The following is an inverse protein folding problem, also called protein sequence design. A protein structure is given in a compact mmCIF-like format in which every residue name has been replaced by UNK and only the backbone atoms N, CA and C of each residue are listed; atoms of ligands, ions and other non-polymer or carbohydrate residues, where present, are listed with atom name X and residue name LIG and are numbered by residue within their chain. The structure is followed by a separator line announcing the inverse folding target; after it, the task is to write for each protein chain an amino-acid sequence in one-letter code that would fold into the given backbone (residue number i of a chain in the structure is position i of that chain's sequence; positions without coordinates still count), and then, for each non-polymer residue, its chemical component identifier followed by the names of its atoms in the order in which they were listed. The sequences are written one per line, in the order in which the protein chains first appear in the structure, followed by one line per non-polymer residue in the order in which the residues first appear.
data_IF_194742520247
#
_entry.id   IF_194742520247
#
_cell.length_a   1.000
_cell.length_b   1.000
_cell.length_c   1.000
_cell.angle_alpha   90.00
_cell.angle_beta   90.00
_cell.angle_gamma   90.00
#
_symmetry.space_group_name_H-M   'P 1'
#
loop_
_entity.id
_entity.type
_entity.pdbx_description
1 polymer ?
#
# COMPACT_ATOMS: atom_id res chain seq x y z
N UNK A 1 10.73 -19.36 -10.18
CA UNK A 1 9.30 -19.32 -9.26
C UNK A 1 8.79 -18.31 -9.01
N UNK A 2 7.98 -17.53 -9.39
CA UNK A 2 7.86 -16.03 -8.73
C UNK A 2 6.70 -16.29 -8.02
N UNK A 3 7.16 -16.09 -6.89
CA UNK A 3 6.68 -15.54 -5.69
C UNK A 3 5.95 -14.28 -5.82
N UNK A 4 4.59 -14.64 -6.79
CA UNK A 4 3.97 -12.77 -6.63
C UNK A 4 3.50 -12.93 -5.57
N UNK A 5 4.22 -12.18 -4.50
CA UNK A 5 3.00 -12.22 -3.12
C UNK A 5 1.57 -11.45 -4.14
N UNK A 6 0.64 -12.08 -3.61
CA UNK A 6 -1.03 -11.74 -4.12
C UNK A 6 -0.85 -10.26 -3.09
N UNK A 7 -0.64 -9.07 -3.26
CA UNK A 7 -1.16 -8.06 -2.46
C UNK A 7 -2.70 -7.60 -2.58
N UNK A 8 -3.66 -7.97 -1.83
CA UNK A 8 -5.34 -7.73 -1.89
C UNK A 8 -5.87 -7.16 -1.20
N UNK A 9 -6.91 -6.43 -0.90
CA UNK A 9 -7.42 -5.91 -0.36
C UNK A 9 -7.51 -6.13 1.32
N UNK A 10 -6.75 -5.68 2.60
CA UNK A 10 -6.58 -6.09 4.01
C UNK A 10 -5.52 -6.62 4.05
N UNK A 11 -4.59 -6.52 3.18
CA UNK A 11 -3.11 -7.00 3.32
C UNK A 11 -2.00 -6.03 3.81
N UNK A 12 -1.67 -6.00 4.88
CA UNK A 12 -0.54 -4.96 5.71
C UNK A 12 0.57 -4.36 4.49
N UNK A 13 1.02 -3.92 4.40
CA UNK A 13 2.04 -3.06 3.33
C UNK A 13 2.72 -1.77 3.83
N UNK A 14 3.67 -1.98 3.94
CA UNK A 14 4.83 -0.95 4.17
C UNK A 14 4.94 -0.11 2.91
N UNK A 15 4.87 1.21 3.06
CA UNK A 15 5.39 1.84 1.84
C UNK A 15 6.88 2.18 1.83
N UNK A 16 7.72 2.18 0.62
CA UNK A 16 8.92 2.35 0.82
C UNK A 16 9.23 3.40 -0.54
N UNK A 17 8.23 4.10 -1.02
CA UNK A 17 8.53 5.21 -1.80
C UNK A 17 7.59 6.95 -1.32
N UNK A 18 7.98 7.34 -1.53
CA UNK A 18 7.45 8.67 -1.88
C UNK A 18 7.36 9.60 -0.29
N UNK A 19 6.59 10.42 -0.05
CA UNK A 19 6.59 11.38 1.67
C UNK A 19 6.32 10.51 2.57
N UNK A 20 5.28 9.46 1.82
CA UNK A 20 4.94 7.69 3.23
C UNK A 20 5.74 7.37 3.17
N UNK A 21 7.12 6.95 2.93
CA UNK A 21 8.06 5.99 3.20
C UNK A 21 7.81 5.44 4.69
N UNK A 22 8.12 4.26 4.94
CA UNK A 22 7.43 3.34 6.18
C UNK A 22 7.10 3.26 6.39
N UNK A 23 5.79 4.29 6.21
CA UNK A 23 4.19 4.09 7.36
C UNK A 23 3.77 2.70 6.48
N UNK A 24 3.16 2.07 7.50
CA UNK A 24 2.45 0.52 7.28
C UNK A 24 0.99 0.91 7.29
N UNK A 25 0.05 0.06 6.14
CA UNK A 25 -1.00 0.63 6.39
C UNK A 25 -2.02 -0.50 5.36
N UNK A 26 -3.45 -1.78 5.86
CA UNK A 26 -3.65 -2.61 5.23
C UNK A 26 -4.45 -1.74 3.77
N UNK A 27 -4.11 -2.42 2.82
CA UNK A 27 -4.81 -2.34 1.30
C UNK A 27 -6.33 -1.85 1.71
N UNK A 28 -7.06 -0.94 1.53
CA UNK A 28 -7.96 -0.80 0.99
C UNK A 28 -8.93 -0.88 -0.51
N UNK A 29 -7.88 -0.67 -1.38
CA UNK A 29 -8.41 -0.85 -2.83
C UNK A 29 -7.32 -1.24 -3.52
N UNK A 30 -7.70 -2.35 -4.29
CA UNK A 30 -6.45 -2.23 -5.75
C UNK A 30 -6.60 -2.42 -7.09
N UNK A 31 -5.73 -1.56 -8.34
CA UNK A 31 -6.20 -1.40 -9.32
C UNK A 31 -5.01 -2.48 -10.03
N UNK A 32 -5.07 -3.43 -10.10
CA UNK A 32 -4.14 -4.19 -10.95
C UNK A 32 -3.73 -3.56 -12.66
N UNK A 33 -4.98 -3.16 -13.14
CA UNK A 33 -4.88 -3.00 -14.93
C UNK A 33 -4.49 -1.44 -14.26
N UNK A 34 -4.05 -1.10 -13.88
CA UNK A 34 -3.34 0.80 -13.63
C UNK A 34 -2.00 0.47 -12.84
N UNK A 35 -1.83 -0.79 -11.94
CA UNK A 35 -0.89 -0.58 -11.41
C UNK A 35 -0.28 -0.01 -9.95
N UNK A 36 -1.61 0.45 -9.13
CA UNK A 36 -2.33 1.19 -8.16
C UNK A 36 -3.11 0.45 -7.04
N UNK A 37 -2.22 1.57 -5.88
CA UNK A 37 -2.95 1.00 -5.07
C UNK A 37 -3.69 2.23 -3.57
N UNK A 38 -4.73 1.76 -2.99
CA UNK A 38 -5.32 2.87 -1.89
C UNK A 38 -4.55 2.29 -0.63
N UNK A 39 -4.51 3.39 0.38
CA UNK A 39 -4.34 3.05 1.36
C UNK A 39 -4.71 4.15 2.12
N UNK A 40 -4.96 3.58 3.63
CA UNK A 40 -5.25 4.89 4.69
C UNK A 40 -3.89 5.31 5.62
N UNK A 41 -3.52 5.96 5.86
CA UNK A 41 -2.58 6.66 6.27
C UNK A 41 -2.89 7.41 7.62
N UNK A 42 -2.36 7.37 8.84
CA UNK A 42 -2.82 8.30 9.82
C UNK A 42 -1.66 9.34 9.90
N UNK A 43 -2.14 10.43 9.51
CA UNK A 43 -0.76 11.38 9.90
C UNK A 43 -1.71 12.34 10.93
N UNK A 44 -0.93 12.41 11.70
CA UNK A 44 -1.36 13.36 13.09
C UNK A 44 -2.53 13.42 13.97
N UNK A 45 -3.31 12.25 13.71
CA UNK A 45 -4.53 11.77 14.07
C UNK A 45 -5.40 11.86 12.80
N UNK A 46 -5.42 12.17 11.50
CA UNK A 46 -5.99 12.02 10.13
C UNK A 46 -5.79 11.21 9.45
N UNK A 47 -6.93 10.68 9.71
CA UNK A 47 -6.99 9.61 8.43
C UNK A 47 -7.07 9.70 7.13
N UNK A 48 -6.02 9.93 6.00
CA UNK A 48 -5.92 10.14 4.96
C UNK A 48 -6.13 9.01 4.10
N UNK A 49 -6.82 9.22 2.99
CA UNK A 49 -6.56 8.01 1.91
C UNK A 49 -5.70 8.60 0.77
N UNK A 50 -4.59 7.18 0.19
CA UNK A 50 -3.82 7.98 -0.31
C UNK A 50 -3.81 7.57 -1.68
N UNK A 51 -3.68 7.55 -2.58
CA UNK A 51 -3.49 6.71 -3.59
C UNK A 51 -2.01 6.65 -4.75
N UNK A 52 -0.83 5.13 -4.76
CA UNK A 52 0.43 5.26 -4.80
C UNK A 52 0.61 4.18 -5.51
N UNK A 53 1.29 3.88 -6.67
CA UNK A 53 2.29 2.99 -7.26
C UNK A 53 2.32 1.46 -6.46
N UNK A 54 2.05 0.59 -6.90
CA UNK A 54 1.92 -0.83 -6.64
C UNK A 54 3.07 -1.00 -6.27
N UNK A 55 4.14 -0.33 -6.93
CA UNK A 55 5.80 -0.75 -6.93
C UNK A 55 6.51 0.19 -5.64
N UNK A 56 5.92 0.82 -5.20
CA UNK A 56 6.18 1.67 -3.74
C UNK A 56 5.41 1.40 -2.85
N UNK A 57 4.65 -0.13 -2.77
CA UNK A 57 4.62 -0.98 -0.97
C UNK A 57 5.40 -2.30 -1.21
N UNK A 58 5.41 -2.87 -0.18
CA UNK A 58 6.00 -4.07 0.04
C UNK A 58 4.97 -5.06 1.07
N UNK A 59 4.46 -5.75 1.10
CA UNK A 59 3.93 -6.52 2.11
C UNK A 59 4.93 -7.17 3.19
N UNK A 60 3.69 -6.26 4.24
CA UNK A 60 4.54 -7.30 5.68
C UNK A 60 3.96 -8.52 5.86
N UNK A 61 4.97 -9.41 6.21
CA UNK A 61 4.93 -10.81 7.05
C UNK A 61 4.64 -10.76 8.38
#
# INVERSE_FOLDING_TARGET
MTHGMDIAVGTDVRITGGPFTDFTSPVVAVDHVRGRVELTVDILGDATRIDIPLSDVVRVV
#
